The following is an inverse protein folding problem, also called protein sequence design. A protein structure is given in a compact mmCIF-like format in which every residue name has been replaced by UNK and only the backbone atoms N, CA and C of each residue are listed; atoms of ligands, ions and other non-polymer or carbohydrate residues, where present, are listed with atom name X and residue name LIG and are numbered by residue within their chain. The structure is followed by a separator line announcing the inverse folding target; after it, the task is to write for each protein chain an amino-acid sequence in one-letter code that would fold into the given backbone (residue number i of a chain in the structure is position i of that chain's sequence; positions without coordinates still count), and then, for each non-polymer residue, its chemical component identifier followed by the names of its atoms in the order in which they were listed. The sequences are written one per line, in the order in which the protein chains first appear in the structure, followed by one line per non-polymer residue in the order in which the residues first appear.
data_IF_696864661942
#
_entry.id   IF_696864661942
#
_cell.length_a   1.000
_cell.length_b   1.000
_cell.length_c   1.000
_cell.angle_alpha   90.00
_cell.angle_beta   90.00
_cell.angle_gamma   90.00
#
_symmetry.space_group_name_H-M   'P 1'
#
loop_
_entity.id
_entity.type
_entity.pdbx_description
1 polymer ?
#
# COMPACT_ATOMS: atom_id res chain seq x y z
N UNK A 1 -7.86 11.46 12.26
CA UNK A 1 -7.32 12.82 11.77
C UNK A 1 -7.82 13.05 10.56
N UNK A 2 -8.75 12.35 10.11
CA UNK A 2 -9.10 13.11 8.80
C UNK A 2 -10.36 14.37 8.80
N UNK A 3 -10.12 15.32 8.11
CA UNK A 3 -11.11 15.90 7.65
C UNK A 3 -9.72 17.22 8.89
N UNK A 4 -8.99 17.28 9.28
CA UNK A 4 -8.46 18.03 10.41
C UNK A 4 -7.05 18.51 9.57
N UNK A 5 -6.82 19.76 9.96
CA UNK A 5 -5.61 20.35 9.42
C UNK A 5 -4.41 20.12 10.50
N UNK A 6 -3.37 19.99 9.90
CA UNK A 6 -2.18 19.04 10.63
C UNK A 6 -1.66 19.46 12.36
N UNK A 7 -1.77 21.33 11.47
CA UNK A 7 -1.27 21.56 12.87
C UNK A 7 -2.34 21.81 14.48
N UNK A 8 -3.41 21.03 13.51
CA UNK A 8 -4.59 21.15 15.24
C UNK A 8 -4.27 19.65 15.22
N UNK A 9 -3.65 18.92 14.90
CA UNK A 9 -2.93 17.30 15.34
C UNK A 9 -2.22 17.67 16.78
N UNK A 10 -2.55 16.64 17.78
CA UNK A 10 -1.55 17.29 18.76
C UNK A 10 -0.17 16.46 18.45
N UNK A 11 1.12 17.65 18.80
CA UNK A 11 2.63 17.12 18.14
C UNK A 11 2.66 15.72 18.89
N UNK A 12 2.88 15.28 19.85
CA UNK A 12 2.62 14.31 20.62
C UNK A 12 2.36 12.71 20.00
N UNK A 13 1.26 13.15 19.39
CA UNK A 13 0.13 12.13 18.64
C UNK A 13 1.37 11.83 17.25
N UNK A 14 1.58 13.25 16.43
CA UNK A 14 2.15 12.86 15.49
C UNK A 14 3.95 12.65 15.65
N UNK A 15 4.54 12.46 16.70
CA UNK A 15 5.63 11.89 17.03
C UNK A 15 5.51 10.42 17.69
N UNK A 16 3.91 9.97 18.13
CA UNK A 16 4.30 8.45 18.51
C UNK A 16 4.11 7.70 17.08
N UNK A 17 3.10 7.94 16.06
CA UNK A 17 2.75 7.91 15.16
C UNK A 17 4.36 7.30 13.95
N UNK A 18 5.08 8.49 14.54
CA UNK A 18 6.66 8.58 13.75
C UNK A 18 7.38 7.92 14.13
N UNK A 19 7.24 7.22 15.41
CA UNK A 19 8.13 6.37 15.70
C UNK A 19 7.36 4.90 15.78
N UNK A 20 6.90 4.39 15.07
CA UNK A 20 5.64 3.41 15.28
C UNK A 20 5.09 3.91 13.77
N UNK A 21 5.48 3.66 12.07
CA UNK A 21 4.58 3.90 11.50
C UNK A 21 3.87 2.74 11.00
N UNK A 22 4.48 1.62 11.38
CA UNK A 22 3.75 0.11 11.04
C UNK A 22 2.42 0.08 11.93
N UNK A 23 2.45 0.19 13.27
CA UNK A 23 1.25 -0.19 13.86
C UNK A 23 0.95 0.38 14.77
N UNK A 24 1.31 2.03 14.47
CA UNK A 24 0.03 3.13 15.10
C UNK A 24 -0.70 3.04 14.20
N UNK A 25 -2.02 3.02 15.11
CA UNK A 25 -3.32 3.28 14.71
C UNK A 25 -3.60 4.72 14.69
N UNK A 26 -3.83 5.86 13.93
CA UNK A 26 -4.79 6.82 14.37
C UNK A 26 -6.20 7.13 14.71
N UNK A 27 -6.55 7.95 15.82
CA UNK A 27 -7.49 7.69 16.09
C UNK A 27 -8.98 6.91 15.26
N UNK A 28 -9.07 6.34 14.99
CA UNK A 28 -10.92 6.02 14.55
C UNK A 28 -10.00 5.53 12.89
N UNK A 29 -8.53 5.28 13.03
CA UNK A 29 -8.49 4.61 11.69
C UNK A 29 -7.83 3.65 11.72
N UNK A 30 -6.95 3.22 10.25
CA UNK A 30 -6.46 1.76 10.46
C UNK A 30 -4.95 2.19 10.65
N UNK A 31 -4.36 1.25 10.70
CA UNK A 31 -2.79 0.91 11.09
C UNK A 31 -1.86 0.67 9.12
N UNK A 32 -1.32 1.05 9.14
CA UNK A 32 -0.41 0.56 7.92
C UNK A 32 -0.12 -0.76 7.97
N UNK A 33 0.08 -1.51 8.46
CA UNK A 33 0.01 -3.37 8.20
C UNK A 33 -1.58 -3.67 8.08
N UNK A 34 -2.56 -3.02 8.70
CA UNK A 34 -3.91 -3.26 7.79
C UNK A 34 -4.43 -2.56 6.54
N UNK A 35 -3.36 -1.45 6.21
CA UNK A 35 -3.27 -0.91 5.06
C UNK A 35 -2.55 -1.92 3.88
N UNK A 36 -1.85 -2.04 4.28
CA UNK A 36 -1.13 -3.61 3.62
C UNK A 36 -1.24 -4.97 3.37
N UNK A 37 -1.98 -5.27 4.48
CA UNK A 37 -2.75 -6.72 4.17
C UNK A 37 -3.76 -6.41 2.93
N UNK A 38 -4.56 -5.28 3.90
CA UNK A 38 -6.11 -5.23 2.45
C UNK A 38 -5.72 -4.78 1.21
N UNK A 39 -4.08 -4.81 1.12
CA UNK A 39 -3.55 -4.10 -0.41
C UNK A 39 -3.41 -5.52 -0.89
N UNK A 40 -2.62 -6.60 -0.56
CA UNK A 40 -2.34 -8.06 -0.36
C UNK A 40 -3.37 -8.72 -1.33
N UNK A 41 -4.79 -8.85 -0.24
CA UNK A 41 -5.82 -9.38 -0.75
C UNK A 41 -6.06 -8.85 -2.01
N UNK A 42 -6.46 -7.73 -2.01
CA UNK A 42 -6.84 -7.25 -3.05
C UNK A 42 -5.97 -7.40 -4.40
N UNK A 43 -4.35 -7.42 -4.10
CA UNK A 43 -3.72 -8.04 -5.40
C UNK A 43 -3.62 -9.78 -5.78
N UNK A 44 -4.14 -10.20 -4.84
CA UNK A 44 -4.45 -11.89 -5.52
C UNK A 44 -5.61 -11.38 -6.03
N UNK A 45 -6.82 -10.84 -5.51
CA UNK A 45 -7.92 -10.85 -5.99
C UNK A 45 -8.00 -10.60 -7.69
N UNK A 46 -6.72 -9.20 -7.87
CA UNK A 46 -6.22 -8.95 -9.03
C UNK A 46 -5.37 -10.31 -10.17
N UNK A 47 -4.62 -10.86 -9.48
CA UNK A 47 -4.28 -12.60 -9.82
C UNK A 47 -5.18 -13.29 -10.03
N UNK A 48 -6.54 -12.79 -10.30
CA UNK A 48 -7.46 -14.22 -10.47
C UNK A 48 -8.05 -13.34 -11.89
N UNK A 49 -7.92 -12.27 -12.29
CA UNK A 49 -8.43 -11.88 -13.45
C UNK A 49 -7.76 -11.91 -14.58
N UNK A 50 -8.55 -12.88 -15.52
CA UNK A 50 -8.13 -12.35 -16.99
C UNK A 50 -7.09 -11.55 -17.47
N UNK A 51 -7.50 -10.35 -17.56
CA UNK A 51 -7.21 -9.22 -17.78
C UNK A 51 -5.17 -9.27 -18.08
N UNK A 52 -4.84 -8.82 -18.65
CA UNK A 52 -2.73 -8.97 -18.69
C UNK A 52 -3.07 -7.46 -18.84
N UNK A 53 -3.44 -6.40 -18.66
CA UNK A 53 -3.74 -5.07 -18.43
C UNK A 53 -4.75 -4.29 -17.81
N UNK A 54 -4.39 -4.23 -16.63
CA UNK A 54 -5.21 -3.53 -15.39
C UNK A 54 -4.97 -1.97 -15.22
N UNK A 55 -6.08 -1.15 -15.73
CA UNK A 55 -5.57 0.41 -14.80
C UNK A 55 -6.19 0.17 -13.43
N UNK A 56 -5.17 0.48 -12.48
CA UNK A 56 -5.82 1.32 -11.16
C UNK A 56 -5.60 2.83 -10.86
N UNK A 57 -6.90 3.22 -10.60
CA UNK A 57 -7.34 4.56 -10.12
C UNK A 57 -7.39 4.73 -8.60
N UNK A 58 -6.83 5.34 -8.10
CA UNK A 58 -6.37 5.34 -6.50
C UNK A 58 -5.59 6.32 -5.88
N UNK A 59 -5.20 6.47 -4.65
CA UNK A 59 -5.02 7.08 -3.74
C UNK A 59 -3.43 7.13 -3.51
N UNK A 60 -2.47 8.33 -3.04
CA UNK A 60 -1.05 8.15 -3.08
C UNK A 60 -0.81 6.74 -2.34
N UNK A 61 -1.73 6.71 -1.11
CA UNK A 61 -1.25 5.67 0.23
C UNK A 61 -1.47 4.35 -0.28
N UNK A 62 -2.53 3.86 -0.90
CA UNK A 62 -2.47 2.51 -1.70
C UNK A 62 -1.86 3.09 -2.66
N UNK A 63 -1.09 3.28 -3.72
CA UNK A 63 0.16 3.41 -4.47
C UNK A 63 1.20 2.94 -3.94
N UNK A 64 1.23 3.36 -2.99
CA UNK A 64 2.79 3.32 -1.87
C UNK A 64 2.63 1.65 -1.32
N UNK A 65 1.34 1.28 -0.91
CA UNK A 65 1.20 0.21 -0.25
C UNK A 65 1.69 -0.54 -1.66
N UNK A 66 0.80 -0.89 -2.88
CA UNK A 66 1.18 -1.56 -4.23
C UNK A 66 2.29 -1.89 -4.41
N UNK A 67 3.31 -0.38 -4.41
CA UNK A 67 4.28 -0.61 -4.50
C UNK A 67 5.06 -1.48 -3.67
N UNK A 68 4.97 -1.35 -2.62
CA UNK A 68 5.62 -1.92 -1.94
C UNK A 68 5.62 -3.24 -2.07
N UNK A 69 4.61 -3.92 -1.73
CA UNK A 69 4.30 -5.30 -2.16
C UNK A 69 4.35 -5.78 -3.42
N UNK A 70 5.20 -4.63 -4.43
CA UNK A 70 5.09 -5.53 -5.53
C UNK A 70 6.77 -5.20 -5.74
N UNK A 71 7.69 -4.46 -5.00
CA UNK A 71 8.89 -4.07 -4.96
C UNK A 71 9.42 -5.29 -3.69
N UNK A 72 9.03 -5.86 -2.93
CA UNK A 72 9.05 -6.74 -2.04
C UNK A 72 9.88 -5.57 -1.10
N UNK A 73 9.64 -4.55 -0.65
CA UNK A 73 9.98 -4.11 0.10
C UNK A 73 9.39 -3.57 1.38
N UNK A 74 9.72 -2.68 2.63
CA UNK A 74 8.91 -2.05 3.62
C UNK A 74 8.31 -1.00 3.12
N UNK A 75 7.37 -0.81 3.31
CA UNK A 75 5.63 0.75 3.41
C UNK A 75 6.39 1.59 3.70
N UNK A 76 7.96 1.81 4.86
CA UNK A 76 8.15 3.28 5.10
C UNK A 76 9.63 2.58 4.37
N UNK A 77 9.93 2.60 3.26
CA UNK A 77 11.00 2.52 2.20
C UNK A 77 10.23 3.60 0.95
N UNK A 78 9.03 3.44 0.45
CA UNK A 78 8.19 3.71 -0.60
C UNK A 78 7.57 5.40 0.24
N UNK A 79 7.76 5.72 1.12
CA UNK A 79 7.41 7.01 1.81
C UNK A 79 7.99 8.11 1.20
N UNK A 80 10.03 8.09 0.67
CA UNK A 80 10.39 8.49 0.11
C UNK A 80 10.34 8.93 -1.46
N UNK A 81 9.55 7.85 -1.71
CA UNK A 81 8.96 7.80 -3.02
C UNK A 81 8.72 8.82 -3.66
N UNK A 82 8.86 9.88 -5.01
CA UNK A 82 8.23 11.12 -5.24
C UNK A 82 6.96 10.44 -6.43
N UNK A 83 5.67 10.55 -5.65
CA UNK A 83 4.43 10.57 -6.36
C UNK A 83 3.70 11.83 -6.28
N UNK A 84 3.86 12.48 -7.28
CA UNK A 84 3.15 13.49 -8.08
C UNK A 84 1.45 13.58 -8.08
N UNK A 85 0.54 14.20 -7.74
CA UNK A 85 -0.65 14.14 -8.52
C UNK A 85 -0.95 14.09 -10.11
N UNK A 86 -1.88 13.55 -10.45
CA UNK A 86 -2.03 12.83 -12.10
C UNK A 86 -0.76 12.09 -12.34
N UNK A 87 0.27 11.53 -11.31
CA UNK A 87 1.08 10.75 -12.05
C UNK A 87 0.41 9.12 -12.77
N UNK A 88 1.11 8.60 -13.37
CA UNK A 88 0.37 7.67 -14.09
C UNK A 88 1.77 6.71 -13.95
N UNK A 89 2.26 5.23 -13.14
CA UNK A 89 3.09 4.50 -12.91
C UNK A 89 2.66 3.51 -14.11
N UNK A 90 3.44 2.77 -14.56
CA UNK A 90 3.32 1.63 -15.21
C UNK A 90 4.60 0.43 -14.30
N UNK A 91 3.62 -0.57 -13.88
CA UNK A 91 4.40 -1.69 -13.75
C UNK A 91 4.39 -3.04 -14.76
N UNK A 92 5.21 -3.71 -14.88
CA UNK A 92 5.59 -5.10 -14.86
C UNK A 92 5.88 -6.00 -14.24
N UNK A 93 5.05 -7.21 -13.85
CA UNK A 93 5.55 -8.41 -13.24
C UNK A 93 5.62 -9.36 -13.79
N UNK A 94 5.88 -10.66 -13.37
CA UNK A 94 5.87 -11.94 -13.90
C UNK A 94 4.43 -12.44 -13.10
N UNK A 95 3.60 -13.43 -13.68
CA UNK A 95 2.51 -14.10 -12.88
C UNK A 95 3.55 -14.42 -11.81
N UNK A 96 2.77 -14.42 -10.40
CA UNK A 96 3.39 -15.82 -9.30
C UNK A 96 3.63 -16.81 -9.78
N UNK A 97 4.57 -17.66 -9.63
CA UNK A 97 4.60 -19.09 -9.88
C UNK A 97 3.94 -19.71 -8.49
N UNK A 98 2.59 -19.66 -8.23
CA UNK A 98 2.36 -20.23 -7.32
C UNK A 98 1.43 -21.70 -7.84
N UNK A 99 1.79 -22.95 -7.92
CA UNK A 99 1.69 -24.56 -7.59
C UNK A 99 1.06 -25.12 -9.14
N UNK A 100 2.47 -25.32 -9.78
CA UNK A 100 2.99 -26.57 -10.14
C UNK A 100 2.68 -27.48 -9.34
N UNK A 101 1.76 -28.13 -8.70
CA UNK A 101 1.90 -29.41 -8.21
C UNK A 101 2.01 -30.25 -8.82
N UNK A 102 2.92 -31.29 -8.98
CA UNK A 102 2.59 -32.66 -9.77
C UNK A 102 1.84 -33.60 -9.98
N UNK A 103 1.81 -33.70 -11.65
CA UNK A 103 0.69 -34.41 -11.29
C UNK A 103 1.13 -36.37 -11.35
N UNK A 104 0.86 -36.88 -10.58
CA UNK A 104 1.35 -37.84 -11.03
C UNK A 104 0.09 -38.83 -10.54
#
# INVERSE_FOLDING_TARGET
WEGQPWDDIPRSKIDAWAADITDYAPPGGETARQLMQRVQDFLLDLEKLPEQHIALVTHAGSIRAILAQLADVPLTDTLNWKIAYGTVIGVKFAPSLKQMTDKR
#
